data_IF_112629949305
#
_entry.id   IF_112629949305
#
_cell.length_a   1.000
_cell.length_b   1.000
_cell.length_c   1.000
_cell.angle_alpha   90.00
_cell.angle_beta   90.00
_cell.angle_gamma   90.00
#
_symmetry.space_group_name_H-M   'P 1'
#
loop_
_entity.id
_entity.type
_entity.pdbx_description
1 polymer ?
#
# COMPACT_ATOMS: atom_id res chain seq x y z
N UNK A 1 -10.49 -15.32 -11.17
CA UNK A 1 -9.91 -14.82 -12.43
C UNK A 1 -8.26 -14.16 -12.35
N UNK A 2 -7.69 -14.84 -13.37
CA UNK A 2 -6.34 -14.26 -13.27
C UNK A 2 -6.08 -12.41 -13.37
N UNK A 3 -5.13 -11.74 -13.25
CA UNK A 3 -4.93 -10.48 -13.66
C UNK A 3 -4.37 -10.36 -14.76
N UNK A 4 -5.34 -9.55 -15.80
CA UNK A 4 -4.83 -9.19 -17.39
C UNK A 4 -4.10 -8.24 -17.71
N UNK A 5 -2.80 -8.76 -17.76
CA UNK A 5 -1.62 -7.91 -17.51
C UNK A 5 -1.78 -6.75 -18.74
N UNK A 6 -2.84 -6.84 -19.66
CA UNK A 6 -2.97 -5.76 -20.78
C UNK A 6 -3.66 -5.02 -20.47
N UNK A 7 -4.46 -4.81 -19.34
CA UNK A 7 -5.57 -3.80 -18.72
C UNK A 7 -4.33 -3.14 -17.80
N UNK A 8 -3.18 -3.21 -17.30
CA UNK A 8 -2.13 -2.68 -16.62
C UNK A 8 -1.30 -1.32 -17.11
N UNK A 9 -2.02 -0.09 -16.71
CA UNK A 9 -1.36 1.19 -17.71
C UNK A 9 -0.12 1.50 -16.95
N UNK A 10 0.58 1.28 -18.22
CA UNK A 10 2.20 1.73 -18.20
C UNK A 10 2.35 3.35 -18.04
N UNK A 11 2.87 3.39 -16.10
CA UNK A 11 3.20 4.95 -16.52
C UNK A 11 4.39 5.15 -15.79
N UNK A 12 5.74 5.10 -17.00
CA UNK A 12 6.81 4.57 -16.40
C UNK A 12 7.61 6.02 -15.60
N UNK A 13 7.99 5.53 -14.22
CA UNK A 13 8.98 6.47 -13.54
C UNK A 13 10.67 6.34 -13.99
N UNK A 14 10.89 7.37 -14.17
CA UNK A 14 12.43 7.91 -14.84
C UNK A 14 13.55 7.24 -13.79
N UNK A 15 14.36 6.52 -14.99
CA UNK A 15 15.38 5.24 -13.91
C UNK A 15 16.13 6.03 -12.68
N UNK A 16 16.08 7.22 -12.79
CA UNK A 16 16.90 7.90 -11.62
C UNK A 16 15.95 7.38 -10.40
N UNK A 17 15.06 7.35 -10.38
CA UNK A 17 14.12 7.35 -9.26
C UNK A 17 14.05 6.05 -8.45
N UNK A 18 14.20 4.77 -9.52
CA UNK A 18 14.32 3.31 -8.43
C UNK A 18 15.69 2.59 -9.18
N UNK A 19 15.75 1.71 -8.53
CA UNK A 19 16.83 1.01 -8.44
C UNK A 19 16.70 -0.38 -9.29
N UNK A 20 17.32 -0.24 -10.77
CA UNK A 20 17.44 -0.98 -11.57
C UNK A 20 17.95 -2.51 -11.28
N UNK A 21 18.04 -2.75 -10.11
CA UNK A 21 18.35 -4.07 -9.99
C UNK A 21 17.70 -5.27 -9.73
N UNK A 22 17.79 -6.39 -10.08
CA UNK A 22 17.14 -7.65 -10.21
C UNK A 22 17.37 -8.30 -8.86
N UNK A 23 16.03 -8.21 -8.41
CA UNK A 23 16.24 -8.84 -6.90
C UNK A 23 15.11 -9.87 -6.49
N UNK A 24 15.76 -10.99 -5.37
CA UNK A 24 14.30 -11.69 -5.03
C UNK A 24 13.64 -10.93 -3.96
N UNK A 25 12.43 -11.55 -4.44
CA UNK A 25 11.27 -10.75 -3.77
C UNK A 25 10.51 -11.86 -2.80
N UNK A 26 10.38 -11.34 -1.47
CA UNK A 26 10.02 -12.43 -0.47
C UNK A 26 8.89 -11.92 0.47
N UNK A 27 8.76 -10.44 -0.02
CA UNK A 27 7.54 -9.72 0.52
C UNK A 27 6.42 -9.23 -0.36
N UNK A 28 5.09 -8.34 -0.03
CA UNK A 28 4.66 -7.96 -0.57
C UNK A 28 3.92 -6.92 0.54
N UNK A 29 4.13 -5.21 0.32
CA UNK A 29 3.77 -4.63 1.48
C UNK A 29 2.47 -3.95 0.58
N UNK A 30 1.37 -3.35 1.33
CA UNK A 30 0.71 -2.73 1.08
C UNK A 30 0.37 -1.25 1.80
N UNK A 31 0.83 -0.44 0.89
CA UNK A 31 0.48 1.17 1.33
C UNK A 31 -0.84 1.78 0.81
N UNK A 32 -1.08 2.71 1.75
CA UNK A 32 -1.71 4.18 0.93
C UNK A 32 -1.50 5.31 0.91
N UNK A 33 -1.75 5.97 0.06
CA UNK A 33 -1.04 7.63 -0.29
C UNK A 33 -1.18 8.51 0.84
N UNK A 34 -1.82 8.19 1.45
CA UNK A 34 -2.48 9.85 2.20
C UNK A 34 -2.82 10.84 1.49
N UNK A 35 -3.25 10.91 0.07
CA UNK A 35 -3.68 11.45 -0.47
C UNK A 35 -4.46 11.54 -1.72
N UNK A 36 -3.92 11.97 -3.11
CA UNK A 36 -5.06 12.19 -4.76
C UNK A 36 -4.91 10.29 -4.52
N UNK A 37 -6.54 10.65 -5.31
CA UNK A 37 -7.15 9.12 -5.83
C UNK A 37 -6.41 8.80 -7.57
N UNK A 38 -5.85 9.49 -7.87
CA UNK A 38 -5.21 9.54 -9.17
C UNK A 38 -3.71 8.69 -9.07
N UNK A 39 -3.65 7.71 -9.85
CA UNK A 39 -2.35 6.67 -10.11
C UNK A 39 -1.13 7.88 -10.57
N UNK A 40 -1.60 7.93 -11.76
CA UNK A 40 -0.20 8.29 -12.39
C UNK A 40 0.34 9.78 -11.76
N UNK A 41 -0.54 10.58 -11.38
CA UNK A 41 -0.27 11.83 -10.16
C UNK A 41 0.41 11.62 -9.19
N UNK A 42 0.41 10.56 -8.29
CA UNK A 42 1.29 9.89 -7.51
C UNK A 42 2.60 9.52 -8.16
N UNK A 43 2.75 8.50 -9.18
CA UNK A 43 4.16 8.75 -9.85
C UNK A 43 4.54 9.92 -10.60
N UNK A 44 3.44 10.50 -10.85
CA UNK A 44 4.69 11.75 -11.34
C UNK A 44 5.11 12.86 -10.27
N UNK A 45 4.27 12.72 -9.06
CA UNK A 45 5.09 13.59 -8.09
C UNK A 45 5.97 12.90 -7.21
N UNK A 46 6.19 10.99 -7.56
CA UNK A 46 7.22 10.91 -6.66
C UNK A 46 8.57 10.57 -8.48
N UNK A 47 8.27 10.96 -9.66
CA UNK A 47 9.28 11.29 -10.86
C UNK A 47 9.98 12.72 -10.30
N UNK A 48 9.04 13.71 -9.90
CA UNK A 48 9.63 15.15 -9.33
C UNK A 48 10.33 14.81 -7.85
N UNK A 49 10.20 14.07 -6.64
CA UNK A 49 10.83 13.71 -5.53
C UNK A 49 12.22 14.21 -5.40
N UNK A 50 13.11 14.93 -4.90
CA UNK A 50 14.47 15.17 -5.23
C UNK A 50 15.16 14.58 -3.78
N UNK A 51 14.02 14.39 -3.06
CA UNK A 51 14.59 13.32 -1.77
C UNK A 51 15.30 11.69 -2.36
N UNK A 52 15.10 11.33 -3.46
CA UNK A 52 15.21 10.24 -4.41
C UNK A 52 15.02 8.98 -4.44
N UNK A 53 14.32 8.30 -5.25
CA UNK A 53 14.22 6.72 -5.22
C UNK A 53 13.04 6.53 -3.94
N UNK A 54 11.66 7.29 -4.05
CA UNK A 54 11.04 7.10 -2.75
C UNK A 54 9.52 6.65 -3.68
N UNK A 55 9.64 5.12 -4.20
CA UNK A 55 8.50 5.02 -4.71
C UNK A 55 7.95 3.32 -4.49
N UNK A 56 6.36 2.70 -5.06
CA UNK A 56 6.01 1.82 -5.11
C UNK A 56 6.26 1.35 -6.41
N UNK A 57 6.06 0.07 -6.73
CA UNK A 57 5.90 -0.07 -8.49
C UNK A 57 5.10 -0.06 -9.06
N UNK A 58 3.31 -0.33 -8.18
CA UNK A 58 2.43 0.26 -8.56
C UNK A 58 1.75 0.88 -7.62
N UNK A 59 0.98 1.65 -8.30
CA UNK A 59 -0.34 2.37 -8.03
C UNK A 59 -1.56 2.04 -8.48
N UNK A 60 -2.81 1.91 -7.43
CA UNK A 60 -3.96 1.46 -7.78
C UNK A 60 -4.39 2.92 -7.62
N UNK A 61 -5.43 3.52 -8.55
CA UNK A 61 -6.46 4.73 -8.91
C UNK A 61 -7.71 4.38 -7.68
N UNK A 62 -7.98 5.40 -7.23
CA UNK A 62 -9.25 5.57 -6.52
C UNK A 62 -9.97 6.24 -7.13
N UNK A 63 -11.62 6.37 -6.68
CA UNK A 63 -12.74 6.82 -7.09
C UNK A 63 -12.83 8.10 -7.37
N UNK A 64 -13.07 8.61 -8.45
CA UNK A 64 -13.77 10.36 -8.46
C UNK A 64 -13.05 11.17 -8.67
N UNK A 65 -11.20 11.43 -8.70
CA UNK A 65 -10.76 12.76 -8.79
C UNK A 65 -10.00 13.01 -10.59
N UNK A 66 -9.77 11.73 -11.30
CA UNK A 66 -8.85 11.62 -12.38
C UNK A 66 -9.87 11.59 -13.47
N UNK A 67 -10.36 12.26 -14.80
CA UNK A 67 -10.93 12.23 -16.08
C UNK A 67 -9.66 10.89 -16.89
N UNK A 68 -8.73 10.52 -16.36
CA UNK A 68 -7.63 10.12 -17.37
C UNK A 68 -7.72 8.29 -16.25
N UNK A 69 -8.48 8.34 -15.31
CA UNK A 69 -8.29 7.36 -14.46
C UNK A 69 -9.43 6.54 -13.85
N UNK A 70 -9.98 5.33 -13.83
CA UNK A 70 -11.17 4.67 -13.06
C UNK A 70 -10.17 4.29 -12.22
N UNK A 71 -11.33 4.43 -11.21
CA UNK A 71 -11.39 3.15 -9.78
C UNK A 71 -11.04 1.54 -10.19
N UNK A 72 -9.84 1.58 -9.24
CA UNK A 72 -9.32 0.37 -9.21
C UNK A 72 -8.28 0.24 -10.45
N UNK A 73 -8.17 1.40 -11.23
CA UNK A 73 -7.02 1.22 -12.40
C UNK A 73 -5.48 0.72 -12.06
N UNK A 74 -4.88 -0.33 -12.07
CA UNK A 74 -3.38 -0.26 -11.69
C UNK A 74 -2.33 0.21 -12.79
N UNK A 75 -1.89 1.16 -12.11
CA UNK A 75 -0.84 2.42 -13.22
C UNK A 75 0.48 1.56 -12.25
N UNK A 76 1.32 0.93 -13.37
CA UNK A 76 2.66 0.52 -13.02
C UNK A 76 4.31 1.31 -13.10
N UNK A 77 4.70 1.89 -12.65
CA UNK A 77 5.77 2.59 -12.23
C UNK A 77 6.85 2.15 -12.95
N UNK A 78 7.00 0.82 -12.64
CA UNK A 78 8.37 0.36 -12.92
C UNK A 78 8.33 -1.88 -13.08
N UNK A 79 9.15 -2.33 -13.03
CA UNK A 79 8.69 -3.76 -12.91
C UNK A 79 9.34 -4.49 -11.79
N UNK A 80 8.33 -5.30 -10.98
CA UNK A 80 8.74 -5.84 -9.81
C UNK A 80 9.88 -6.40 -9.42
N UNK A 81 10.72 -6.79 -10.74
CA UNK A 81 12.07 -7.79 -10.10
C UNK A 81 12.60 -6.31 -9.82
N UNK A 82 12.68 -4.92 -10.05
CA UNK A 82 13.54 -3.71 -9.42
C UNK A 82 12.80 -3.30 -8.14
N UNK A 83 13.82 -2.47 -7.48
CA UNK A 83 13.28 -1.67 -6.22
C UNK A 83 13.49 -0.23 -6.03
N UNK A 84 12.44 -0.18 -5.02
CA UNK A 84 12.75 1.49 -4.58
C UNK A 84 12.52 1.82 -3.11
N UNK A 85 12.89 2.63 -2.33
CA UNK A 85 12.56 2.80 -1.18
C UNK A 85 10.91 3.26 -0.55
N UNK A 86 10.51 2.16 0.15
CA UNK A 86 9.38 2.56 0.29
C UNK A 86 8.81 2.16 1.74
N UNK A 87 9.62 1.59 2.35
CA UNK A 87 9.65 1.48 4.19
C UNK A 87 9.92 2.18 5.03
N UNK A 88 10.81 2.97 4.53
CA UNK A 88 11.67 4.18 5.38
C UNK A 88 11.97 3.92 6.68
N UNK A 89 12.77 2.25 7.10
CA UNK A 89 13.23 1.77 7.71
C UNK A 89 14.35 2.22 8.61
N UNK A 90 14.75 2.69 9.95
CA UNK A 90 15.76 2.81 10.45
C UNK A 90 16.29 1.97 11.44
N UNK A 91 17.79 1.97 11.69
CA UNK A 91 18.03 0.83 12.90
C UNK A 91 17.46 0.53 14.10
N UNK A 92 16.82 1.41 14.57
CA UNK A 92 16.36 1.60 16.08
C UNK A 92 14.83 0.57 15.81
N UNK A 93 14.25 0.38 15.03
CA UNK A 93 13.09 -0.85 14.78
C UNK A 93 13.21 -2.02 15.02
N UNK A 94 14.40 -1.94 14.20
CA UNK A 94 15.17 -3.22 14.89
C UNK A 94 15.55 -4.02 15.56
N UNK A 95 16.19 -2.68 16.40
CA UNK A 95 16.67 -3.02 17.67
C UNK A 95 15.42 -3.24 19.03
N UNK A 96 14.67 -2.10 18.79
CA UNK A 96 13.29 -2.45 19.26
C UNK A 96 12.66 -3.58 19.44
N UNK A 97 13.22 -4.42 18.56
CA UNK A 97 12.52 -5.33 18.02
C UNK A 97 13.13 -7.19 18.41
N UNK A 98 14.66 -6.36 18.79
CA UNK A 98 15.69 -7.32 18.91
C UNK A 98 15.99 -8.62 17.45
N UNK A 99 15.71 -7.79 16.07
CA UNK A 99 16.32 -8.38 15.54
C UNK A 99 17.42 -7.42 14.78
N UNK A 100 18.21 -8.12 14.11
CA UNK A 100 19.73 -7.73 13.32
C UNK A 100 19.05 -6.33 12.50
N UNK A 101 19.73 -5.79 12.21
CA UNK A 101 19.08 -4.70 11.24
C UNK A 101 19.56 -5.50 9.68
N UNK A 102 18.75 -5.13 8.64
CA UNK A 102 18.97 -5.72 6.98
C UNK A 102 18.33 -4.62 6.42
N UNK A 103 18.76 -3.95 4.97
CA UNK A 103 17.77 -3.72 3.75
C UNK A 103 16.78 -4.70 3.50
N UNK A 104 15.10 -4.42 3.99
CA UNK A 104 13.94 -4.93 3.13
C UNK A 104 13.44 -4.41 1.97
N UNK A 105 13.89 -3.46 1.62
CA UNK A 105 13.61 -2.51 0.41
C UNK A 105 13.51 -3.50 -0.60
N UNK A 106 14.40 -3.70 -1.23
CA UNK A 106 15.37 -5.07 -2.47
C UNK A 106 14.53 -6.20 -2.37
N UNK A 107 13.94 -6.65 -0.95
CA UNK A 107 13.46 -7.95 -0.83
C UNK A 107 11.78 -7.49 -1.12
N UNK A 108 11.12 -6.51 -1.18
CA UNK A 108 10.19 -6.29 -1.03
C UNK A 108 9.18 -5.89 -2.05
N UNK A 109 7.97 -6.13 -2.22
CA UNK A 109 7.37 -5.53 -3.66
C UNK A 109 6.04 -4.74 -3.29
N UNK A 110 6.49 -3.49 -3.09
CA UNK A 110 5.35 -2.31 -2.91
C UNK A 110 3.88 -2.14 -3.81
N UNK A 111 2.77 -2.43 -2.85
CA UNK A 111 1.62 -1.45 -3.72
C UNK A 111 1.05 -0.33 -3.24
N UNK A 112 0.77 0.89 -3.75
CA UNK A 112 0.46 1.80 -3.42
C UNK A 112 -1.29 1.99 -3.62
N UNK A 113 -1.80 2.58 -2.69
CA UNK A 113 -3.34 2.45 -2.98
C UNK A 113 -4.10 4.06 -2.79
N UNK A 114 -4.24 4.62 -3.80
CA UNK A 114 -4.77 6.28 -3.87
C UNK A 114 -6.13 6.18 -2.92
N UNK A 115 -5.27 6.45 -1.44
CA UNK A 115 -6.69 6.70 -0.78
C UNK A 115 -6.04 7.93 0.60
N UNK A 116 -7.04 8.66 1.15
CA UNK A 116 -6.97 9.84 2.06
C UNK A 116 -6.80 9.21 3.23
N UNK A 117 -6.55 8.11 3.44
CA UNK A 117 -6.18 7.28 5.31
C UNK A 117 -7.58 7.91 6.16
N UNK A 118 -6.74 8.21 7.56
CA UNK A 118 -7.89 9.00 8.28
C UNK A 118 -8.88 9.82 8.22
N UNK A 119 -9.80 9.91 8.43
CA UNK A 119 -10.88 11.00 8.38
C UNK A 119 -10.68 11.60 10.02
N UNK A 120 -11.57 12.99 9.95
CA UNK A 120 -11.61 13.49 11.07
C UNK A 120 -13.35 14.45 10.81
N UNK A 121 -14.58 13.51 11.62
CA UNK A 121 -15.64 14.41 11.48
C UNK A 121 -15.89 15.86 12.53
N UNK A 122 -16.26 16.49 11.89
CA UNK A 122 -16.39 17.78 12.01
C UNK A 122 -17.73 18.31 13.05
N UNK A 123 -17.63 19.25 13.75
CA UNK A 123 -19.21 19.96 14.48
C UNK A 123 -19.71 19.86 13.24
N UNK A 124 -19.81 20.35 11.75
CA UNK A 124 -21.00 20.23 10.73
C UNK A 124 -21.22 18.79 10.52
N UNK A 125 -20.90 17.77 10.99
CA UNK A 125 -21.25 16.70 10.54
C UNK A 125 -20.59 15.68 9.63
N UNK A 126 -19.35 16.44 9.23
CA UNK A 126 -18.84 16.22 7.54
C UNK A 126 -17.55 15.53 8.26
N UNK A 127 -17.05 14.44 7.06
CA UNK A 127 -15.95 13.95 7.31
C UNK A 127 -14.59 15.06 6.28
N UNK A 128 -13.58 15.14 6.96
CA UNK A 128 -12.84 15.83 6.48
C UNK A 128 -11.56 14.88 6.59
N UNK A 129 -10.18 15.02 5.06
CA UNK A 129 -9.26 14.44 5.26
C UNK A 129 -8.17 15.60 5.86
N UNK A 130 -6.81 14.96 5.69
CA UNK A 130 -5.76 16.07 7.11
C UNK A 130 -5.44 17.39 6.05
N UNK A 131 -5.98 17.48 4.51
CA UNK A 131 -5.39 18.68 4.18
C UNK A 131 -7.13 19.64 3.92
N UNK A 132 -8.37 19.08 5.00
CA UNK A 132 -9.40 20.16 5.11
C UNK A 132 -10.44 19.99 4.12
N UNK A 133 -10.18 18.59 3.03
CA UNK A 133 -10.94 18.72 2.36
C UNK A 133 -12.16 17.59 2.92
N UNK A 134 -13.51 17.90 2.03
CA UNK A 134 -14.52 17.07 2.41
C UNK A 134 -15.20 15.19 1.77
N UNK A 135 -14.71 14.96 2.52
CA UNK A 135 -14.70 13.12 2.32
C UNK A 135 -16.48 13.00 1.80
N UNK A 136 -17.13 12.71 0.88
CA UNK A 136 -18.42 12.16 0.82
C UNK A 136 -18.92 11.35 2.28
N UNK A 137 -19.76 10.94 2.83
CA UNK A 137 -20.17 9.99 3.43
C UNK A 137 -19.99 8.57 2.87
N UNK A 138 -20.70 8.34 1.74
CA UNK A 138 -20.61 7.58 0.89
C UNK A 138 -19.11 6.91 0.90
N UNK A 139 -18.37 7.45 0.94
CA UNK A 139 -16.09 6.93 0.67
C UNK A 139 -16.31 7.10 2.01
N UNK A 140 -16.86 6.74 3.20
CA UNK A 140 -16.42 6.43 4.41
C UNK A 140 -16.53 5.64 5.05
N UNK A 141 -15.82 4.79 5.67
CA UNK A 141 -15.35 3.25 6.69
C UNK A 141 -15.37 3.91 8.26
N UNK A 142 -16.21 3.55 8.64
CA UNK A 142 -15.98 3.39 10.42
C UNK A 142 -15.94 2.13 10.78
N UNK A 143 -14.40 2.39 11.81
CA UNK A 143 -14.36 1.25 12.21
C UNK A 143 -14.96 0.66 13.56
N UNK A 144 -15.29 -0.72 14.00
CA UNK A 144 -15.85 -0.69 15.04
C UNK A 144 -15.18 -0.35 16.23
N UNK A 145 -13.88 -0.86 15.93
CA UNK A 145 -12.52 -0.08 17.28
C UNK A 145 -11.71 0.56 16.40
N UNK A 146 -11.24 1.81 17.10
CA UNK A 146 -10.69 2.71 16.41
C UNK A 146 -9.19 2.07 16.41
N UNK A 147 -8.74 2.24 15.58
CA UNK A 147 -7.64 1.93 14.77
C UNK A 147 -6.34 3.44 14.19
N UNK A 148 -4.89 3.15 14.96
CA UNK A 148 -4.03 4.01 15.36
C UNK A 148 -4.83 5.71 16.16
N UNK A 149 -5.64 5.56 16.82
CA UNK A 149 -6.01 6.69 17.22
C UNK A 149 -7.75 7.28 16.21
N UNK A 150 -7.75 6.60 15.43
CA UNK A 150 -9.10 7.11 14.43
C UNK A 150 -10.24 5.95 14.49
N UNK A 151 -11.31 6.60 14.10
CA UNK A 151 -12.48 5.83 14.10
C UNK A 151 -13.47 5.57 12.92
N UNK A 152 -12.83 6.73 11.53
CA UNK A 152 -13.41 7.06 10.44
C UNK A 152 -11.82 7.06 9.79
N UNK A 153 -12.53 6.42 8.52
CA UNK A 153 -11.20 6.42 7.21
C UNK A 153 -11.54 6.47 5.94
N UNK A 154 -11.21 6.92 4.79
CA UNK A 154 -11.51 6.82 3.14
C UNK A 154 -11.62 5.15 3.54
N UNK A 155 -12.79 5.18 2.54
CA UNK A 155 -12.82 3.69 1.95
C UNK A 155 -11.97 3.15 1.09
N UNK A 156 -11.63 2.11 1.08
CA UNK A 156 -11.22 1.21 -0.07
C UNK A 156 -12.56 0.74 -0.73
N UNK A 157 -12.19 1.01 -2.08
CA UNK A 157 -13.45 0.93 -2.84
C UNK A 157 -13.96 -0.64 -3.50
N UNK A 158 -14.70 -1.24 -3.94
CA UNK A 158 -14.56 -2.98 -4.15
C UNK A 158 -13.94 -2.75 -5.27
N UNK A 159 -13.75 -1.84 -6.45
CA UNK A 159 -12.54 -1.77 -7.30
C UNK A 159 -11.36 -1.89 -6.75
N UNK A 160 -10.47 -1.10 -5.97
CA UNK A 160 -9.38 -0.86 -5.43
C UNK A 160 -8.79 -2.47 -4.68
N UNK A 161 -10.04 -2.64 -4.22
CA UNK A 161 -9.66 -4.13 -3.05
C UNK A 161 -9.71 -5.49 -3.91
N UNK A 162 -10.37 -5.64 -5.52
CA UNK A 162 -10.70 -6.57 -6.29
C UNK A 162 -9.33 -6.59 -6.95
N UNK A 163 -8.59 -5.23 -7.31
CA UNK A 163 -7.24 -4.83 -8.04
C UNK A 163 -5.59 -5.52 -7.38
N UNK A 164 -6.20 -5.27 -5.76
CA UNK A 164 -5.36 -5.44 -4.73
C UNK A 164 -5.08 -6.75 -4.74
N UNK A 165 -6.41 -7.94 -4.72
CA UNK A 165 -6.60 -9.51 -4.75
C UNK A 165 -5.43 -9.86 -5.89
N UNK A 166 -6.39 -8.91 -7.16
CA UNK A 166 -4.98 -9.84 -8.59
C UNK A 166 -3.98 -9.71 -8.46
N UNK A 167 -3.30 -8.43 -8.18
CA UNK A 167 -1.67 -8.43 -7.54
C UNK A 167 -1.20 -9.18 -6.67
N UNK A 168 -1.54 -9.60 -5.60
CA UNK A 168 -1.31 -10.14 -4.85
C UNK A 168 -1.01 -11.94 -5.73
N UNK A 169 -3.03 -12.13 -6.32
CA UNK A 169 -2.37 -13.39 -6.60
C UNK A 169 -1.49 -13.86 -7.87
N UNK A 170 -1.47 -12.39 -8.44
CA UNK A 170 -0.17 -12.90 -9.76
C UNK A 170 1.09 -12.75 -9.53
N UNK A 171 1.52 -12.17 -8.00
CA UNK A 171 2.74 -11.91 -7.36
C UNK A 171 3.53 -13.37 -6.49
N UNK A 172 2.21 -13.84 -5.83
CA UNK A 172 2.31 -15.48 -5.25
C UNK A 172 2.56 -16.20 -6.80
N UNK A 173 1.78 -16.17 -7.72
CA UNK A 173 2.39 -17.00 -8.58
C UNK A 173 3.88 -16.97 -9.46
N UNK A 174 4.14 -15.69 -9.50
CA UNK A 174 5.33 -14.98 -10.36
C UNK A 174 7.02 -15.40 -9.64
N UNK A 175 6.39 -15.02 -8.16
CA UNK A 175 7.66 -15.05 -7.05
C UNK A 175 7.12 -15.49 -5.78
N UNK A 176 6.72 -16.79 -5.88
CA UNK A 176 6.12 -17.67 -4.96
C UNK A 176 5.68 -17.26 -3.36
N UNK A 177 5.43 -15.67 -3.19
CA UNK A 177 5.09 -14.84 -1.78
C UNK A 177 4.23 -15.75 -1.45
N UNK A 178 4.05 -16.06 -0.11
CA UNK A 178 2.94 -16.64 0.41
C UNK A 178 1.76 -15.65 0.83
N UNK A 179 0.77 -15.66 1.02
CA UNK A 179 -0.33 -14.81 1.07
C UNK A 179 -1.20 -15.10 1.83
N UNK A 180 -0.47 -15.84 3.06
CA UNK A 180 -1.40 -15.94 3.93
C UNK A 180 -1.28 -14.48 5.13
N UNK A 181 -2.87 -14.82 5.76
CA UNK A 181 -3.18 -13.27 6.48
C UNK A 181 -2.97 -13.73 7.48
N UNK A 182 -2.18 -13.07 8.44
CA UNK A 182 -1.71 -12.63 9.70
C UNK A 182 -2.21 -11.41 10.20
N UNK A 183 -3.14 -11.28 11.16
CA UNK A 183 -3.56 -9.96 11.52
C UNK A 183 -2.48 -9.27 12.59
N UNK A 184 -1.83 -10.19 13.54
CA UNK A 184 -0.75 -9.61 14.27
C UNK A 184 0.45 -8.81 13.50
N UNK A 185 1.19 -9.89 12.64
CA UNK A 185 1.85 -9.33 11.70
C UNK A 185 1.55 -8.30 10.91
N UNK A 186 0.49 -8.05 10.65
CA UNK A 186 -0.15 -7.03 9.66
C UNK A 186 -0.42 -5.50 9.76
N UNK A 187 -1.13 -5.73 11.13
CA UNK A 187 -1.30 -4.35 12.06
C UNK A 187 -0.30 -4.20 12.90
N UNK A 188 0.88 -4.62 13.65
CA UNK A 188 1.72 -3.79 14.45
C UNK A 188 2.92 -4.39 13.97
N UNK A 189 4.13 -3.48 14.11
CA UNK A 189 5.16 -4.02 13.79
C UNK A 189 5.23 -5.21 14.38
N UNK A 190 5.90 -5.88 13.19
CA UNK A 190 5.98 -7.79 13.08
C UNK A 190 7.65 -7.84 13.24
N UNK A 191 8.17 -8.70 14.17
CA UNK A 191 9.50 -9.09 14.25
C UNK A 191 9.95 -10.30 12.50
N UNK A 192 8.70 -10.83 12.26
CA UNK A 192 8.42 -11.32 10.83
C UNK A 192 8.87 -10.60 9.76
N UNK A 193 8.27 -9.56 9.81
CA UNK A 193 8.53 -8.63 8.62
C UNK A 193 9.65 -8.54 8.43
N UNK A 194 10.77 -7.48 9.89
CA UNK A 194 11.79 -6.96 10.09
C UNK A 194 13.44 -8.20 9.64
N UNK A 195 12.38 -9.82 9.98
CA UNK A 195 13.27 -10.79 9.85
C UNK A 195 13.64 -11.01 7.93
N UNK A 196 12.56 -10.44 7.42
CA UNK A 196 12.48 -10.50 5.76
C UNK A 196 11.58 -12.29 5.43
N UNK A 197 11.09 -12.43 6.78
CA UNK A 197 9.91 -14.28 6.54
C UNK A 197 9.05 -13.25 5.26
N UNK A 198 9.16 -14.39 4.41
CA UNK A 198 8.21 -14.66 2.93
C UNK A 198 6.76 -13.65 3.56
N UNK A 199 6.61 -13.42 2.86
CA UNK A 199 4.90 -13.05 3.26
C UNK A 199 4.35 -12.05 2.45
N UNK A 200 2.84 -11.92 2.82
CA UNK A 200 2.50 -10.64 2.86
C UNK A 200 1.89 -9.51 4.39
N UNK A 201 2.28 -8.25 3.93
CA UNK A 201 2.70 -7.27 5.17
C UNK A 201 1.97 -5.93 4.77
N UNK A 202 1.77 -5.00 5.46
CA UNK A 202 1.62 -3.39 5.72
C UNK A 202 2.41 -2.89 6.45
N UNK A 203 2.52 -1.10 5.54
CA UNK A 203 3.33 -0.34 6.45
C UNK A 203 3.16 -0.43 7.50
N UNK A 204 2.41 -0.51 8.33
CA UNK A 204 2.55 -0.82 10.03
C UNK A 204 3.10 -2.01 10.33
N UNK A 205 3.58 -3.47 9.66
CA UNK A 205 4.78 -4.13 9.74
C UNK A 205 5.71 -3.65 10.26
N UNK A 206 6.04 -2.75 9.85
CA UNK A 206 7.99 -2.22 9.89
C UNK A 206 7.61 -0.73 10.70
N UNK A 207 6.63 0.04 10.91
CA UNK A 207 7.04 1.40 11.95
C UNK A 207 5.78 1.32 12.26
N UNK A 208 5.64 1.53 13.62
CA UNK A 208 4.52 2.57 14.34
C UNK A 208 3.46 3.35 14.32
N UNK A 209 4.66 4.07 13.85
CA UNK A 209 4.35 5.79 12.67
C UNK A 209 3.41 6.04 11.95
N UNK A 210 3.00 4.89 11.61
CA UNK A 210 1.93 4.62 10.22
C UNK A 210 0.79 3.93 10.58
N UNK A 211 0.05 4.16 9.76
CA UNK A 211 -1.28 3.87 9.45
C UNK A 211 -2.10 3.53 8.69
N UNK A 212 -0.89 3.04 7.11
CA UNK A 212 -1.17 2.64 5.61
C UNK A 212 -0.90 1.66 5.63
N UNK A 213 -1.44 0.64 5.61
CA UNK A 213 -3.04 0.76 5.35
C UNK A 213 -4.10 0.31 6.42
N UNK A 214 -5.33 0.79 6.74
CA UNK A 214 -6.30 0.64 7.75
C UNK A 214 -6.66 -0.71 7.53
N UNK A 215 -7.20 -1.33 8.81
CA UNK A 215 -7.61 -3.01 8.95
C UNK A 215 -9.61 -2.54 8.13
N UNK A 216 -9.39 -2.08 7.23
CA UNK A 216 -11.41 -1.68 7.01
C UNK A 216 -11.80 -3.20 6.72
N UNK A 217 -13.07 -3.56 7.36
CA UNK A 217 -13.53 -5.16 6.97
C UNK A 217 -13.65 -5.46 5.89
N UNK A 218 -13.78 -5.13 4.76
CA UNK A 218 -14.15 -5.39 3.33
C UNK A 218 -12.38 -6.24 2.91
N UNK A 219 -11.41 -4.78 3.31
CA UNK A 219 -9.91 -5.54 2.83
C UNK A 219 -9.63 -6.34 3.91
N UNK A 220 -9.93 -6.73 4.87
CA UNK A 220 -9.37 -8.07 5.57
C UNK A 220 -10.05 -9.13 5.07
N UNK A 221 -11.50 -9.38 5.02
CA UNK A 221 -12.11 -10.55 4.33
C UNK A 221 -11.90 -10.51 3.26
N UNK A 222 -11.04 -9.96 1.93
CA UNK A 222 -10.53 -9.96 0.93
C UNK A 222 -8.87 -11.23 1.47
N UNK A 223 -8.43 -10.53 1.93
CA UNK A 223 -7.06 -10.91 2.50
C UNK A 223 -7.21 -12.29 3.59
N UNK A 224 -8.19 -12.49 4.17
CA UNK A 224 -8.21 -13.66 4.73
C UNK A 224 -8.72 -15.09 3.76
N UNK A 225 -9.53 -14.08 2.34
CA UNK A 225 -9.92 -15.12 1.29
C UNK A 225 -9.11 -16.12 1.10
N UNK A 226 -7.63 -15.45 0.76
CA UNK A 226 -6.77 -15.97 0.12
C UNK A 226 -5.75 -16.77 0.79
N UNK A 227 -6.03 -17.29 2.13
CA UNK A 227 -5.48 -17.87 2.88
C UNK A 227 -5.67 -19.29 2.18
N UNK A 228 -4.56 -19.75 1.37
CA UNK A 228 -3.97 -21.08 0.88
C UNK A 228 -3.08 -21.79 1.37
#
# INVERSE_FOLDING_TARGET
MSLDLSKIKQVPLSEKQFIKEETKKLQIVLHHTAGNSSAPGTIKMWDADDRGRIATCVVISGKGLSKDTFDGEICQAFSSKYWAYHLGLKPDVFRAMGVPYRSIDPLAIGIEICNWGPLTLKNDGKFYNYVDRVVPNDQVCTLEKPYKGHTYYHAYTDAQIESVKQLLLYWNKVHGIPLTYNESDMWNVSANALKAVPGLYTHNSYRKDKSDISPQPKMIAMLKSLNQ
#
